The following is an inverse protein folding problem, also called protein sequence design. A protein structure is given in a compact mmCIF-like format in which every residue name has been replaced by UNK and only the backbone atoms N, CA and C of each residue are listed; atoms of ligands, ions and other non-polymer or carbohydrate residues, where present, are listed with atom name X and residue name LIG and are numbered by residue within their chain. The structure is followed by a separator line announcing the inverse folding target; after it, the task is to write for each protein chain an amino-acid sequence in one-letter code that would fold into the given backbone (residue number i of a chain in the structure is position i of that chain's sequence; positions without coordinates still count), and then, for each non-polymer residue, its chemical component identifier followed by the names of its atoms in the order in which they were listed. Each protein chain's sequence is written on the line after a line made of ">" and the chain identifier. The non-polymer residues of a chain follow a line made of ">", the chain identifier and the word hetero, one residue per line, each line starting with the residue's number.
data_IF_781293255088
#
_entry.id   IF_781293255088
#
_cell.length_a   1.000
_cell.length_b   1.000
_cell.length_c   1.000
_cell.angle_alpha   90.00
_cell.angle_beta   90.00
_cell.angle_gamma   90.00
#
_symmetry.space_group_name_H-M   'P 1'
#
loop_
_entity.id
_entity.type
_entity.pdbx_description
1 polymer ?
#
# COMPACT_ATOMS: atom_id res chain seq x y z
N UNK A 1 -15.73 10.96 29.01
CA UNK A 1 -16.12 9.86 28.52
C UNK A 1 -15.06 8.94 29.84
N UNK A 2 -15.01 8.16 30.15
CA UNK A 2 -14.32 6.88 30.94
C UNK A 2 -14.00 5.86 30.01
N UNK A 3 -12.72 6.02 29.06
CA UNK A 3 -12.36 5.14 28.24
C UNK A 3 -11.73 3.38 28.95
N UNK A 4 -12.81 2.41 28.90
CA UNK A 4 -12.95 0.96 28.96
C UNK A 4 -11.38 0.53 28.84
N UNK A 5 -11.16 -0.77 29.20
CA UNK A 5 -9.72 -0.95 28.72
C UNK A 5 -10.54 -1.94 27.36
N UNK A 6 -9.16 -2.18 26.90
CA UNK A 6 -9.82 -3.04 25.35
C UNK A 6 -10.07 -4.12 25.84
N UNK A 7 -11.29 -4.87 24.89
CA UNK A 7 -11.35 -6.06 25.43
C UNK A 7 -10.81 -7.11 23.95
N UNK A 8 -9.62 -7.87 24.15
CA UNK A 8 -8.97 -8.56 23.43
C UNK A 8 -9.20 -10.67 23.79
N UNK A 9 -9.82 -11.19 22.97
CA UNK A 9 -9.86 -12.66 23.24
C UNK A 9 -8.93 -13.19 22.29
N UNK A 10 -9.00 -14.46 22.47
CA UNK A 10 -8.49 -15.30 21.47
C UNK A 10 -9.75 -16.24 21.04
N UNK A 11 -9.97 -16.47 19.87
CA UNK A 11 -10.72 -17.42 18.98
C UNK A 11 -10.40 -18.36 18.47
N UNK A 12 -10.60 -19.57 18.94
CA UNK A 12 -10.60 -20.80 18.19
C UNK A 12 -10.56 -21.13 16.91
N UNK A 13 -10.09 -20.40 16.08
CA UNK A 13 -10.33 -20.45 14.59
C UNK A 13 -9.14 -20.41 13.77
N UNK A 14 -8.93 -20.69 12.57
CA UNK A 14 -7.27 -20.64 11.85
C UNK A 14 -7.13 -18.94 11.13
N UNK A 15 -6.54 -18.60 10.53
CA UNK A 15 -6.52 -17.51 9.57
C UNK A 15 -7.31 -17.22 8.28
N UNK A 16 -7.98 -17.98 8.24
CA UNK A 16 -8.73 -18.31 6.48
C UNK A 16 -10.35 -17.97 7.39
N UNK A 17 -10.47 -17.91 8.47
CA UNK A 17 -11.83 -17.05 8.85
C UNK A 17 -11.49 -15.79 8.58
N UNK A 18 -10.96 -15.21 8.62
CA UNK A 18 -10.58 -13.95 8.16
C UNK A 18 -11.14 -13.45 6.87
N UNK A 19 -10.76 -13.99 5.64
CA UNK A 19 -11.27 -14.12 4.44
C UNK A 19 -12.57 -14.54 4.29
N UNK A 20 -13.04 -15.88 4.75
CA UNK A 20 -14.14 -16.50 4.77
C UNK A 20 -15.35 -15.27 5.29
N UNK A 21 -14.85 -14.82 6.08
CA UNK A 21 -16.30 -13.48 6.76
C UNK A 21 -16.09 -12.39 6.66
N UNK A 22 -14.91 -11.97 5.77
CA UNK A 22 -14.94 -10.81 5.19
C UNK A 22 -15.44 -11.26 3.60
N UNK A 23 -15.65 -12.48 2.96
CA UNK A 23 -16.80 -12.47 1.62
C UNK A 23 -18.23 -13.10 1.77
N UNK A 24 -18.14 -13.36 3.44
CA UNK A 24 -19.56 -13.52 3.49
C UNK A 24 -20.50 -12.25 4.02
N UNK A 25 -19.76 -10.87 4.38
CA UNK A 25 -20.09 -9.84 4.90
C UNK A 25 -19.34 -8.62 4.70
N UNK A 26 -18.93 -8.23 2.84
CA UNK A 26 -18.38 -7.24 2.87
C UNK A 26 -18.88 -6.18 3.14
N UNK A 27 -19.42 -5.49 3.22
CA UNK A 27 -20.37 -4.36 3.42
C UNK A 27 -19.72 -4.51 5.13
N UNK A 28 -20.13 -5.36 6.21
CA UNK A 28 -19.95 -5.43 6.98
C UNK A 28 -18.41 -4.89 7.89
N UNK A 29 -17.74 -5.43 7.04
CA UNK A 29 -15.78 -6.16 6.90
C UNK A 29 -15.56 -5.58 5.60
N UNK A 30 -15.08 -3.55 5.62
CA UNK A 30 -14.71 -3.29 4.46
C UNK A 30 -13.22 -3.10 4.09
N UNK A 31 -12.76 -3.77 5.28
CA UNK A 31 -10.68 -3.84 5.27
C UNK A 31 -10.41 -4.52 5.61
N UNK A 32 -9.78 -5.45 4.78
CA UNK A 32 -8.66 -6.63 4.89
C UNK A 32 -7.37 -5.91 5.28
N UNK A 33 -6.47 -5.99 5.82
CA UNK A 33 -4.81 -5.44 5.07
C UNK A 33 -4.14 -7.50 5.60
N UNK A 34 -3.86 -7.28 4.69
CA UNK A 34 -3.18 -9.21 4.77
C UNK A 34 -2.13 -9.62 4.38
N UNK A 35 -1.02 -10.40 5.59
CA UNK A 35 0.33 -10.42 4.85
C UNK A 35 0.34 -11.75 4.11
N UNK A 36 -0.32 -11.57 3.22
CA UNK A 36 -0.17 -12.89 2.16
C UNK A 36 0.80 -13.62 1.70
N UNK A 37 2.12 -12.83 1.95
CA UNK A 37 3.04 -13.60 1.52
C UNK A 37 4.25 -14.16 2.75
N UNK A 38 4.80 -15.23 2.56
CA UNK A 38 5.79 -16.01 3.67
C UNK A 38 7.22 -14.76 3.01
N UNK A 39 7.71 -14.47 4.52
CA UNK A 39 8.73 -13.29 4.67
C UNK A 39 8.60 -12.82 6.13
N UNK A 40 9.91 -11.99 5.66
CA UNK A 40 10.00 -10.71 7.28
C UNK A 40 9.39 -9.88 7.72
N UNK A 41 8.46 -9.69 6.94
CA UNK A 41 7.57 -8.25 6.99
C UNK A 41 5.87 -8.68 6.76
N UNK A 42 5.71 -10.41 6.71
CA UNK A 42 4.48 -10.86 6.84
C UNK A 42 4.13 -11.34 8.55
N UNK A 43 3.55 -10.42 9.23
CA UNK A 43 3.57 -11.26 10.59
C UNK A 43 1.87 -10.83 10.78
N UNK A 44 0.95 -10.09 10.38
CA UNK A 44 0.15 -9.82 11.25
C UNK A 44 -1.21 -9.50 9.98
N UNK A 45 -2.32 -10.35 9.81
CA UNK A 45 -3.47 -9.67 9.24
C UNK A 45 -4.43 -9.12 9.95
N UNK A 46 -5.54 -8.03 9.40
CA UNK A 46 -6.35 -7.05 9.91
C UNK A 46 -7.72 -7.00 9.33
N UNK A 47 -8.34 -7.96 9.76
CA UNK A 47 -9.69 -7.43 9.30
C UNK A 47 -10.68 -6.78 10.00
N UNK A 48 -10.81 -5.35 9.91
CA UNK A 48 -11.21 -4.02 9.82
C UNK A 48 -13.48 -4.78 9.81
N UNK A 49 -13.95 -4.34 11.13
CA UNK A 49 -15.55 -4.07 11.01
C UNK A 49 -15.85 -2.89 11.18
N UNK A 50 -17.07 -2.79 10.34
CA UNK A 50 -17.67 -1.48 10.02
C UNK A 50 -17.63 0.12 10.54
N UNK A 51 -16.66 0.99 10.01
CA UNK A 51 -16.44 1.91 10.86
C UNK A 51 -17.38 2.37 11.51
N UNK A 52 -17.16 3.05 12.52
CA UNK A 52 -18.13 3.87 13.58
C UNK A 52 -17.93 5.60 12.85
N UNK A 53 -16.92 6.07 12.19
CA UNK A 53 -17.10 7.18 11.58
C UNK A 53 -16.10 7.22 10.29
N UNK A 54 -16.65 8.24 9.31
CA UNK A 54 -15.59 8.40 8.42
C UNK A 54 -15.50 10.32 7.86
N UNK A 55 -14.41 9.99 6.98
CA UNK A 55 -13.66 11.62 6.42
C UNK A 55 -13.52 11.03 5.53
N UNK A 56 -13.70 11.62 4.37
CA UNK A 56 -13.89 11.36 2.42
C UNK A 56 -13.42 12.58 2.20
N UNK A 57 -12.84 12.72 1.09
CA UNK A 57 -12.30 13.95 -0.03
C UNK A 57 -12.91 13.20 -1.60
N UNK A 58 -14.07 13.54 -2.10
CA UNK A 58 -14.23 13.65 -3.47
C UNK A 58 -12.89 13.90 -4.55
N UNK A 59 -12.62 13.40 -5.69
CA UNK A 59 -12.06 13.54 -6.84
C UNK A 59 -11.87 15.45 -7.25
N UNK A 60 -12.74 15.59 -6.64
CA UNK A 60 -12.83 17.53 -6.52
C UNK A 60 -12.37 18.46 -5.80
N UNK A 61 -12.28 17.48 -4.33
CA UNK A 61 -11.62 18.34 -3.27
C UNK A 61 -12.53 18.83 -2.46
N UNK A 62 -13.77 17.75 -2.85
CA UNK A 62 -15.29 18.42 -1.80
C UNK A 62 -14.94 17.24 -0.58
N UNK A 63 -15.31 17.65 0.75
CA UNK A 63 -14.78 16.73 2.18
C UNK A 63 -16.34 16.24 2.41
N UNK A 64 -16.77 15.56 3.16
CA UNK A 64 -17.66 14.63 3.84
C UNK A 64 -17.04 14.35 5.24
N UNK A 65 -17.78 13.76 5.83
CA UNK A 65 -17.46 12.87 7.11
C UNK A 65 -18.98 12.84 7.76
N UNK A 66 -18.97 11.93 8.59
CA UNK A 66 -19.65 11.07 9.27
C UNK A 66 -19.47 10.94 10.44
N UNK A 67 -20.46 10.92 11.75
CA UNK A 67 -19.90 10.76 12.81
C UNK A 67 -18.86 11.52 13.62
N UNK A 68 -17.90 12.32 12.44
CA UNK A 68 -17.02 13.44 13.39
C UNK A 68 -17.31 14.56 12.42
N UNK A 69 -17.17 15.78 12.81
CA UNK A 69 -17.06 17.09 12.74
C UNK A 69 -15.96 17.67 12.30
N UNK A 70 -16.15 18.59 10.88
CA UNK A 70 -15.19 18.56 9.85
C UNK A 70 -14.44 20.26 10.41
N UNK A 71 -12.99 20.12 10.36
CA UNK A 71 -12.05 21.03 11.46
C UNK A 71 -11.73 22.31 9.70
N UNK A 72 -11.63 23.67 9.99
CA UNK A 72 -11.06 24.26 8.57
C UNK A 72 -9.75 23.26 8.60
N UNK A 73 -9.76 23.66 6.78
CA UNK A 73 -8.36 22.92 6.01
C UNK A 73 -8.92 21.79 5.11
N UNK A 74 -7.95 21.08 5.02
CA UNK A 74 -7.59 19.99 3.72
C UNK A 74 -8.47 18.25 4.80
N UNK A 75 -7.85 17.49 3.96
CA UNK A 75 -8.41 16.18 4.32
C UNK A 75 -7.48 15.55 5.35
N UNK A 76 -5.91 15.90 5.09
CA UNK A 76 -5.16 15.83 6.47
C UNK A 76 -4.70 16.70 6.72
N UNK A 77 -5.77 17.99 7.41
CA UNK A 77 -5.93 18.92 8.59
C UNK A 77 -6.66 18.15 9.29
N UNK A 78 -8.07 17.44 8.99
CA UNK A 78 -9.04 16.62 9.29
C UNK A 78 -8.66 15.32 10.01
N UNK A 79 -7.78 14.80 9.37
CA UNK A 79 -7.44 13.40 9.61
C UNK A 79 -6.56 14.00 10.85
N UNK A 80 -5.44 14.80 11.27
CA UNK A 80 -4.37 14.80 12.20
C UNK A 80 -5.14 15.60 13.38
N UNK A 81 -6.15 16.07 13.25
CA UNK A 81 -7.57 16.95 14.18
C UNK A 81 -8.33 15.68 14.87
N UNK A 82 -8.19 15.07 14.10
CA UNK A 82 -9.28 13.45 14.95
C UNK A 82 -8.20 11.92 14.69
N UNK A 83 -7.21 12.31 14.36
CA UNK A 83 -6.28 10.78 14.86
C UNK A 83 -5.41 10.80 15.34
N UNK A 84 -5.46 12.13 16.37
CA UNK A 84 -4.31 12.65 17.63
C UNK A 84 -4.50 11.48 18.58
N UNK A 85 -3.75 10.66 19.23
CA UNK A 85 -3.45 9.76 20.12
C UNK A 85 -4.18 9.82 21.24
N UNK A 86 -4.98 9.26 21.64
CA UNK A 86 -5.98 9.09 22.83
C UNK A 86 -5.24 8.22 23.74
N UNK A 87 -3.85 6.87 23.28
CA UNK A 87 -3.33 6.40 24.13
C UNK A 87 -1.81 6.52 24.45
N UNK A 88 -1.37 5.96 26.01
CA UNK A 88 0.03 6.01 25.56
C UNK A 88 0.43 4.85 24.35
N UNK A 89 1.51 5.53 23.83
CA UNK A 89 2.72 4.69 22.92
C UNK A 89 2.70 3.44 23.66
N UNK A 90 2.87 2.53 22.85
CA UNK A 90 3.84 1.22 23.22
C UNK A 90 2.90 0.59 24.49
N UNK A 91 1.77 1.34 24.98
CA UNK A 91 1.06 -0.07 26.07
C UNK A 91 0.21 -0.76 25.85
N UNK A 92 0.58 -1.35 24.64
CA UNK A 92 0.12 -2.60 24.20
C UNK A 92 0.71 -4.03 24.67
N UNK A 93 0.19 -4.34 25.77
CA UNK A 93 0.42 -5.59 26.72
C UNK A 93 0.28 -7.15 26.04
N UNK A 94 0.00 -6.97 24.51
CA UNK A 94 -0.17 -8.38 23.34
C UNK A 94 0.73 -8.03 22.52
N UNK A 95 1.39 -7.17 22.64
CA UNK A 95 2.34 -6.79 21.24
C UNK A 95 1.48 -6.92 19.54
N UNK A 96 0.23 -6.37 20.05
CA UNK A 96 -0.47 -6.25 18.70
C UNK A 96 -0.25 -5.12 17.98
N UNK A 97 -0.06 -4.91 16.39
CA UNK A 97 0.51 -3.54 15.44
C UNK A 97 -0.84 -2.74 15.85
N UNK A 98 -2.18 -2.99 15.99
CA UNK A 98 -3.21 -2.40 15.99
C UNK A 98 -4.32 -2.87 16.52
N UNK A 99 -5.03 -1.78 17.78
CA UNK A 99 -6.17 -1.92 18.63
C UNK A 99 -7.66 -1.37 17.75
N UNK A 100 -7.76 -0.34 17.52
CA UNK A 100 -8.43 0.80 16.91
C UNK A 100 -7.70 1.83 16.58
N UNK A 101 -8.36 2.49 15.29
CA UNK A 101 -7.99 4.07 15.07
C UNK A 101 -8.65 4.18 13.56
N UNK A 102 -7.75 4.55 12.69
CA UNK A 102 -8.53 4.82 11.28
C UNK A 102 -7.50 4.34 10.11
N UNK A 103 -8.05 3.60 9.42
CA UNK A 103 -7.56 3.00 7.70
C UNK A 103 -7.67 3.93 7.01
N UNK A 104 -6.66 4.15 6.11
CA UNK A 104 -6.17 5.76 6.10
C UNK A 104 -6.09 5.02 4.20
N UNK A 105 -6.75 5.62 3.38
CA UNK A 105 -6.65 5.69 2.14
C UNK A 105 -5.93 7.09 1.31
N UNK A 106 -4.83 7.54 0.64
CA UNK A 106 -4.27 8.51 0.07
C UNK A 106 -4.22 8.17 -1.33
N UNK A 107 -5.04 8.66 -2.25
CA UNK A 107 -4.66 8.65 -3.80
C UNK A 107 -3.39 9.49 -4.35
N UNK A 108 -2.90 9.29 -5.39
CA UNK A 108 -1.95 9.96 -5.65
C UNK A 108 -2.16 11.67 -5.49
N UNK A 109 -3.46 12.04 -5.87
CA UNK A 109 -3.30 13.57 -6.32
C UNK A 109 -3.63 14.01 -4.75
N UNK A 110 -4.02 13.33 -3.76
CA UNK A 110 -3.55 13.85 -2.41
C UNK A 110 -2.59 14.53 -2.28
N UNK A 111 -1.36 14.29 -3.11
CA UNK A 111 -0.08 15.17 -3.40
C UNK A 111 -0.67 16.90 -3.62
N UNK A 112 -1.27 16.98 -4.14
CA UNK A 112 -1.32 18.88 -4.34
C UNK A 112 -1.98 19.34 -3.29
N UNK A 113 -2.59 18.75 -1.48
CA UNK A 113 -3.36 18.65 -0.77
C UNK A 113 -1.50 19.34 -0.25
N UNK A 114 -0.70 19.11 0.08
CA UNK A 114 0.67 18.61 0.46
C UNK A 114 1.67 19.89 -0.22
N UNK A 115 1.77 20.23 -1.33
CA UNK A 115 2.52 20.83 -2.42
C UNK A 115 1.76 21.76 -3.46
N UNK A 116 0.74 22.95 -2.45
CA UNK A 116 -0.54 22.99 -3.36
C UNK A 116 -0.22 23.92 -5.13
N UNK A 117 1.69 23.95 -5.94
CA UNK A 117 1.75 23.97 -6.70
C UNK A 117 1.79 23.27 -7.65
N UNK A 118 1.60 21.90 -7.33
CA UNK A 118 1.06 20.58 -8.35
C UNK A 118 0.03 21.07 -8.95
N UNK A 119 -0.21 20.87 -10.20
CA UNK A 119 -1.51 20.71 -11.32
C UNK A 119 -1.40 19.19 -11.34
N UNK A 120 -2.20 18.63 -10.81
CA UNK A 120 -2.38 17.36 -10.62
C UNK A 120 -3.53 16.90 -12.27
N UNK A 121 -3.97 16.53 -12.57
CA UNK A 121 -4.79 15.71 -13.57
C UNK A 121 -5.62 15.28 -12.76
N UNK A 122 -6.91 15.54 -12.99
CA UNK A 122 -8.02 14.46 -11.70
C UNK A 122 -7.64 12.95 -12.58
N UNK A 123 -8.15 12.35 -11.18
CA UNK A 123 -8.24 10.93 -11.52
C UNK A 123 -9.60 10.29 -11.90
N UNK A 124 -10.13 9.53 -12.37
CA UNK A 124 -11.31 8.62 -12.67
C UNK A 124 -11.92 8.38 -11.17
N UNK A 125 -11.14 7.88 -10.13
CA UNK A 125 -11.41 7.54 -8.80
C UNK A 125 -12.94 7.92 -8.32
N UNK A 126 -13.44 8.20 -7.78
CA UNK A 126 -14.79 8.84 -7.19
C UNK A 126 -13.70 9.31 -5.39
N UNK A 127 -13.07 8.84 -5.38
CA UNK A 127 -12.31 9.69 -3.99
C UNK A 127 -10.90 9.42 -3.96
N UNK A 128 -10.39 10.79 -3.83
CA UNK A 128 -8.83 11.41 -3.54
C UNK A 128 -8.87 10.86 -2.34
N UNK A 129 -8.71 10.41 -1.19
CA UNK A 129 -8.65 10.41 -0.12
C UNK A 129 -9.69 9.65 0.72
N UNK A 130 -10.04 8.59 2.00
CA UNK A 130 -10.66 8.59 3.04
C UNK A 130 -10.24 8.06 4.28
N UNK A 131 -10.59 8.59 5.33
CA UNK A 131 -10.01 7.56 6.43
C UNK A 131 -11.79 7.39 7.07
N UNK A 132 -11.24 5.95 7.50
CA UNK A 132 -11.86 4.95 8.57
C UNK A 132 -12.21 4.93 9.55
N UNK A 133 -12.91 5.12 10.80
CA UNK A 133 -12.64 5.09 12.32
C UNK A 133 -12.96 3.92 12.71
N UNK A 134 -12.35 2.85 12.75
CA UNK A 134 -12.47 1.38 13.20
C UNK A 134 -12.07 1.03 14.71
N UNK A 135 -13.02 0.89 15.77
CA UNK A 135 -12.65 0.15 17.52
C UNK A 135 -13.12 -1.67 17.58
N UNK A 136 -13.41 -2.32 16.60
CA UNK A 136 -13.46 -3.52 16.30
C UNK A 136 -12.78 -3.79 15.33
N UNK A 137 -12.04 -5.31 15.43
CA UNK A 137 -11.42 -5.83 14.60
C UNK A 137 -10.77 -6.84 14.66
N UNK A 138 -10.48 -8.34 13.79
CA UNK A 138 -9.85 -9.17 14.07
C UNK A 138 -8.57 -9.20 13.85
N UNK A 139 -8.09 -10.30 14.45
CA UNK A 139 -6.23 -9.82 14.17
C UNK A 139 -5.50 -10.96 13.86
N UNK A 140 -5.16 -11.53 12.85
CA UNK A 140 -4.77 -12.78 12.68
C UNK A 140 -3.03 -12.52 12.86
N UNK A 141 -2.22 -12.96 13.92
CA UNK A 141 -0.73 -13.43 14.13
C UNK A 141 -0.29 -14.47 13.31
N UNK A 142 0.31 -14.36 12.19
CA UNK A 142 0.75 -15.58 11.66
C UNK A 142 2.03 -16.29 12.44
N UNK A 143 2.76 -15.52 13.20
CA UNK A 143 4.05 -16.33 13.90
C UNK A 143 3.66 -16.77 15.12
N UNK A 144 2.49 -17.41 16.05
CA UNK A 144 1.86 -17.67 16.64
C UNK A 144 1.00 -18.38 15.90
N UNK A 145 0.40 -18.32 14.77
CA UNK A 145 -0.92 -18.81 14.43
C UNK A 145 -2.27 -18.76 15.25
N UNK A 146 -2.73 -17.36 15.81
CA UNK A 146 -3.70 -17.22 16.72
C UNK A 146 -4.51 -16.41 16.03
N UNK A 147 -5.43 -16.53 16.04
CA UNK A 147 -6.41 -15.59 15.29
C UNK A 147 -7.43 -14.73 17.27
N UNK A 148 -7.32 -13.30 16.96
CA UNK A 148 -7.81 -12.72 18.79
C UNK A 148 -8.52 -11.69 17.63
N UNK A 149 -9.43 -11.75 18.24
CA UNK A 149 -10.74 -10.42 18.57
C UNK A 149 -10.24 -9.23 19.33
N UNK A 150 -10.63 -8.08 18.87
CA UNK A 150 -10.40 -6.63 19.35
C UNK A 150 -11.26 -6.11 19.60
N UNK A 151 -11.35 -5.46 20.43
CA UNK A 151 -12.29 -4.26 20.53
C UNK A 151 -12.06 -3.27 21.56
N UNK A 152 -11.56 -2.11 20.89
CA UNK A 152 -10.97 -0.98 21.75
C UNK A 152 -11.52 -0.31 22.66
N UNK A 153 -12.73 0.27 22.53
CA UNK A 153 -13.67 0.62 23.22
C UNK A 153 -14.20 0.41 24.24
N UNK A 154 -13.93 -1.20 24.38
CA UNK A 154 -14.61 -2.25 25.36
C UNK A 154 -15.74 -2.46 25.50
N UNK A 155 -16.44 -2.44 23.87
CA UNK A 155 -17.43 -2.49 24.19
C UNK A 155 -18.20 -4.28 24.43
N UNK A 156 -18.90 -5.01 25.35
CA UNK A 156 -18.71 -6.69 25.39
C UNK A 156 -19.79 -7.09 24.46
N UNK A 157 -20.63 -6.00 23.91
CA UNK A 157 -21.63 -6.86 23.14
C UNK A 157 -21.04 -6.80 21.42
N UNK A 158 -20.74 -5.96 20.63
CA UNK A 158 -19.43 -5.41 20.01
C UNK A 158 -18.96 -6.32 19.74
N UNK A 159 -17.79 -7.01 20.61
CA UNK A 159 -16.90 -8.05 21.14
C UNK A 159 -17.15 -9.39 20.89
N UNK A 160 -18.12 -9.67 21.67
CA UNK A 160 -19.22 -10.88 21.70
C UNK A 160 -19.55 -11.28 20.18
N UNK A 161 -20.38 -10.38 19.67
CA UNK A 161 -21.01 -10.50 18.31
C UNK A 161 -19.92 -10.67 17.01
N UNK A 162 -18.24 -10.22 17.09
CA UNK A 162 -16.93 -10.27 16.80
C UNK A 162 -16.62 -11.91 17.00
N UNK A 163 -16.53 -11.85 18.21
CA UNK A 163 -16.19 -13.59 18.46
C UNK A 163 -17.05 -14.54 17.82
N UNK A 164 -18.55 -14.21 17.89
CA UNK A 164 -19.51 -15.47 17.39
C UNK A 164 -19.29 -15.65 15.81
N UNK A 165 -19.31 -14.49 14.88
CA UNK A 165 -18.83 -14.43 13.53
C UNK A 165 -17.63 -14.53 13.05
N UNK A 166 -16.41 -15.13 13.38
CA UNK A 166 -15.42 -15.80 13.37
C UNK A 166 -15.32 -16.77 14.05
N UNK A 167 -16.27 -17.33 14.88
CA UNK A 167 -16.29 -18.91 14.89
C UNK A 167 -17.71 -19.37 13.88
N UNK A 168 -18.44 -18.78 13.25
CA UNK A 168 -19.04 -19.05 12.61
C UNK A 168 -18.38 -19.28 11.35
N UNK A 169 -17.58 -18.20 10.95
CA UNK A 169 -16.80 -18.26 9.55
C UNK A 169 -15.91 -19.15 9.57
N UNK A 170 -15.01 -20.01 10.54
CA UNK A 170 -14.31 -20.82 10.70
C UNK A 170 -14.69 -22.15 10.48
N UNK A 171 -16.23 -22.33 10.14
CA UNK A 171 -17.01 -23.49 9.83
C UNK A 171 -16.90 -23.35 7.94
N UNK A 172 -17.14 -22.79 7.80
CA UNK A 172 -16.89 -22.89 6.01
C UNK A 172 -15.82 -23.22 5.30
N UNK A 173 -15.69 -23.29 4.25
CA UNK A 173 -14.72 -23.47 3.00
C UNK A 173 -14.15 -22.26 2.71
N UNK A 174 -12.69 -21.62 2.86
CA UNK A 174 -12.20 -20.70 2.31
C UNK A 174 -12.58 -19.90 1.18
N UNK A 175 -12.69 -18.65 0.46
CA UNK A 175 -12.99 -18.64 -0.67
C UNK A 175 -12.26 -19.40 -1.87
N UNK A 176 -12.63 -19.41 -3.23
CA UNK A 176 -11.98 -20.29 -3.86
C UNK A 176 -11.03 -19.26 -4.82
N UNK A 177 -9.89 -19.24 -4.98
CA UNK A 177 -9.06 -18.68 -5.44
C UNK A 177 -8.41 -18.52 -6.59
N UNK A 178 -9.69 -19.41 -7.48
CA UNK A 178 -9.18 -19.77 -9.09
C UNK A 178 -9.37 -18.51 -9.54
N UNK A 179 -8.40 -18.34 -11.01
CA UNK A 179 -8.79 -16.88 -11.67
C UNK A 179 -9.97 -16.61 -12.35
N UNK A 180 -10.12 -15.43 -12.69
CA UNK A 180 -11.50 -15.08 -13.35
C UNK A 180 -11.82 -14.87 -14.90
N UNK A 181 -12.44 -14.92 -15.46
CA UNK A 181 -12.83 -14.75 -16.71
C UNK A 181 -13.12 -13.41 -16.95
N UNK A 182 -12.44 -12.73 -17.90
CA UNK A 182 -12.43 -11.69 -18.82
C UNK A 182 -13.02 -11.28 -19.73
N UNK A 183 -14.18 -10.65 -20.19
CA UNK A 183 -14.92 -10.10 -21.32
C UNK A 183 -13.99 -9.04 -22.39
N UNK A 184 -13.27 -8.59 -21.30
CA UNK A 184 -12.02 -7.53 -22.34
C UNK A 184 -10.80 -6.97 -21.18
N UNK A 185 -9.64 -6.87 -22.51
CA UNK A 185 -8.58 -6.84 -21.79
C UNK A 185 -7.99 -5.35 -22.79
N UNK A 186 -7.84 -4.10 -22.43
CA UNK A 186 -6.96 -3.05 -22.90
C UNK A 186 -5.73 -2.77 -22.38
N UNK A 187 -4.83 -2.69 -23.04
CA UNK A 187 -3.63 -2.03 -22.76
C UNK A 187 -3.29 -1.03 -23.05
N UNK A 188 -3.39 0.52 -22.47
CA UNK A 188 -2.92 2.23 -23.27
C UNK A 188 -1.74 1.60 -24.50
N UNK A 189 -1.79 2.48 -25.45
CA UNK A 189 -0.70 2.02 -26.38
C UNK A 189 0.36 2.54 -26.16
N UNK A 190 1.08 1.22 -26.71
CA UNK A 190 2.64 1.57 -26.47
C UNK A 190 3.23 2.46 -26.72
N UNK A 191 3.08 2.69 -27.96
CA UNK A 191 3.83 3.96 -28.56
C UNK A 191 3.51 5.38 -27.84
N UNK A 192 2.74 5.78 -26.76
CA UNK A 192 2.47 6.87 -25.94
C UNK A 192 3.59 6.84 -25.11
N UNK A 193 3.40 5.30 -24.57
CA UNK A 193 4.99 5.64 -23.08
C UNK A 193 6.58 5.75 -23.97
N UNK A 194 6.20 4.84 -25.41
CA UNK A 194 8.13 5.33 -25.60
C UNK A 194 8.30 6.97 -26.01
N UNK A 195 6.79 7.09 -26.47
CA UNK A 195 7.46 8.83 -26.84
C UNK A 195 7.36 9.35 -24.98
N UNK A 196 6.93 9.06 -24.30
CA UNK A 196 7.00 9.62 -22.45
C UNK A 196 8.52 9.35 -22.34
N UNK A 197 8.62 8.40 -22.40
CA UNK A 197 9.68 7.85 -22.09
C UNK A 197 11.41 8.72 -22.85
N UNK A 198 11.08 8.95 -24.17
CA UNK A 198 11.90 10.09 -24.81
C UNK A 198 12.02 11.26 -23.98
N UNK A 199 10.70 11.80 -24.27
CA UNK A 199 10.77 13.11 -23.14
C UNK A 199 10.86 13.22 -21.86
N UNK A 200 10.65 12.27 -21.04
CA UNK A 200 11.13 12.29 -20.01
C UNK A 200 12.99 11.90 -19.46
N UNK A 201 13.68 11.54 -20.90
CA UNK A 201 15.03 11.30 -21.20
C UNK A 201 15.63 13.00 -21.82
N UNK A 202 14.84 13.93 -22.21
CA UNK A 202 15.35 14.92 -22.46
C UNK A 202 14.89 15.72 -21.37
N UNK A 203 14.06 15.56 -20.29
CA UNK A 203 14.27 16.36 -19.19
C UNK A 203 15.54 16.08 -18.21
N UNK A 204 15.53 14.75 -18.31
CA UNK A 204 17.28 14.64 -17.36
C UNK A 204 18.64 14.85 -18.19
N UNK A 205 18.66 14.73 -19.46
CA UNK A 205 19.96 15.54 -19.99
C UNK A 205 19.63 17.06 -19.81
N UNK A 206 18.83 17.61 -19.69
CA UNK A 206 18.62 18.85 -19.30
C UNK A 206 18.72 19.32 -17.69
N UNK A 207 18.99 18.28 -17.01
CA UNK A 207 19.66 18.82 -15.44
C UNK A 207 18.35 19.17 -14.98
N UNK A 208 16.67 18.73 -15.60
CA UNK A 208 15.68 18.95 -14.49
C UNK A 208 15.00 18.09 -13.67
N UNK A 209 15.52 16.75 -13.23
CA UNK A 209 15.29 15.36 -12.74
C UNK A 209 16.40 14.47 -13.11
N UNK A 210 16.85 13.78 -11.90
CA UNK A 210 17.67 12.52 -12.57
C UNK A 210 16.87 11.58 -12.66
N UNK A 211 15.33 10.85 -12.53
CA UNK A 211 14.84 9.52 -12.52
C UNK A 211 13.43 10.60 -11.96
N UNK A 212 12.29 10.09 -13.47
CA UNK A 212 10.89 9.93 -13.06
C UNK A 212 10.36 8.74 -12.91
N UNK A 213 9.47 8.14 -12.57
CA UNK A 213 8.50 7.10 -12.26
C UNK A 213 7.66 7.16 -13.63
N UNK A 214 7.47 6.84 -15.06
CA UNK A 214 6.19 7.01 -15.77
C UNK A 214 5.39 5.64 -15.66
N UNK A 215 4.21 5.72 -15.61
CA UNK A 215 3.28 4.26 -15.77
C UNK A 215 2.62 4.34 -16.90
N UNK A 216 1.71 3.04 -17.15
CA UNK A 216 0.64 3.14 -18.13
C UNK A 216 -0.71 2.52 -17.44
N UNK A 217 -1.55 1.92 -17.98
CA UNK A 217 -2.74 1.67 -17.65
C UNK A 217 -3.11 0.48 -18.18
N UNK A 218 -3.50 -0.46 -17.87
CA UNK A 218 -4.05 -1.49 -18.16
C UNK A 218 -6.18 -1.47 -17.65
N UNK A 219 -7.37 -2.02 -18.38
CA UNK A 219 -8.39 -1.50 -18.27
C UNK A 219 -8.75 -3.20 -18.74
N UNK A 220 -9.90 -3.42 -17.38
CA UNK A 220 -10.58 -5.03 -17.62
C UNK A 220 -11.64 -4.83 -17.35
N UNK A 221 -12.54 -5.80 -17.80
CA UNK A 221 -13.90 -6.52 -17.99
C UNK A 221 -14.10 -7.27 -17.25
N UNK A 222 -14.57 -7.82 -16.22
CA UNK A 222 -15.10 -9.35 -15.79
C UNK A 222 -16.06 -9.59 -17.31
N UNK A 223 -16.19 -10.60 -17.36
CA UNK A 223 -17.08 -11.46 -18.28
C UNK A 223 -18.75 -11.90 -17.45
N UNK A 224 -17.74 -12.16 -16.08
CA UNK A 224 -18.95 -12.85 -14.94
C UNK A 224 -18.87 -11.93 -13.72
N UNK A 225 -20.80 -11.69 -13.22
CA UNK A 225 -20.33 -10.65 -11.82
C UNK A 225 -19.83 -11.47 -10.80
N UNK A 226 -18.89 -10.41 -10.09
CA UNK A 226 -17.83 -10.89 -9.72
C UNK A 226 -17.26 -9.98 -8.57
N UNK A 227 -17.39 -10.13 -7.18
CA UNK A 227 -17.53 -8.79 -6.23
C UNK A 227 -15.93 -8.80 -6.20
N UNK A 228 -15.69 -7.73 -5.18
CA UNK A 228 -14.31 -7.15 -4.61
C UNK A 228 -13.48 -8.83 -3.64
N UNK A 229 -14.28 -9.69 -3.44
CA UNK A 229 -13.10 -10.51 -2.33
C UNK A 229 -12.80 -11.79 -3.14
N UNK A 230 -13.78 -11.75 -4.01
CA UNK A 230 -13.85 -12.75 -5.22
C UNK A 230 -12.35 -12.74 -5.76
N UNK A 231 -12.29 -11.09 -6.44
CA UNK A 231 -11.28 -10.37 -7.45
C UNK A 231 -10.15 -10.76 -6.18
N UNK A 232 -10.30 -9.92 -5.00
CA UNK A 232 -8.61 -10.17 -3.90
C UNK A 232 -8.20 -11.68 -3.96
N UNK A 233 -9.33 -12.51 -3.90
CA UNK A 233 -8.55 -14.10 -3.76
C UNK A 233 -8.18 -14.36 -4.47
N UNK A 234 -8.46 -14.26 -5.85
CA UNK A 234 -7.70 -14.53 -7.51
C UNK A 234 -6.14 -13.43 -7.29
N UNK A 235 -6.05 -12.42 -7.26
CA UNK A 235 -5.02 -11.25 -7.09
C UNK A 235 -4.10 -12.14 -5.73
N UNK A 236 -4.37 -12.38 -4.92
CA UNK A 236 -4.06 -13.05 -3.60
C UNK A 236 -3.20 -14.07 -3.98
N UNK A 237 -3.64 -15.13 -4.32
CA UNK A 237 -2.98 -15.99 -4.92
C UNK A 237 -2.17 -16.51 -6.00
N UNK A 238 -2.57 -15.02 -7.33
CA UNK A 238 -1.63 -15.08 -8.29
C UNK A 238 -0.06 -13.84 -8.24
N UNK A 239 -0.49 -13.29 -7.14
CA UNK A 239 0.83 -12.46 -6.24
C UNK A 239 0.83 -11.84 -5.16
N UNK A 240 1.01 -13.15 -4.60
CA UNK A 240 1.47 -12.82 -2.76
C UNK A 240 2.17 -11.78 -2.48
N UNK A 241 1.55 -10.85 -1.37
CA UNK A 241 2.71 -9.73 -1.42
C UNK A 241 2.40 -9.59 0.36
N UNK A 242 3.53 -8.96 0.81
CA UNK A 242 3.23 -8.68 2.58
C UNK A 242 2.64 -7.42 2.78
N UNK A 243 2.28 -6.55 1.99
CA UNK A 243 1.24 -5.20 2.15
C UNK A 243 -0.07 -5.44 1.19
N UNK A 244 -0.67 -7.11 1.41
CA UNK A 244 -1.76 -6.95 0.39
C UNK A 244 -3.04 -6.66 1.36
N UNK A 245 -3.70 -5.99 0.73
CA UNK A 245 -4.99 -5.58 1.14
C UNK A 245 -6.23 -5.65 0.23
N UNK A 246 -7.59 -5.30 0.81
CA UNK A 246 -8.71 -5.20 -0.03
C UNK A 246 -9.50 -4.10 0.84
N UNK A 247 -9.83 -3.30 0.41
CA UNK A 247 -10.64 -1.81 0.60
C UNK A 247 -11.35 -1.59 0.05
N UNK A 248 -12.95 -1.47 0.27
CA UNK A 248 -13.96 -1.36 -0.33
C UNK A 248 -15.01 -0.25 0.83
N UNK A 249 -14.83 0.57 -0.36
CA UNK A 249 -15.72 1.67 0.40
C UNK A 249 -16.53 2.58 -0.53
N UNK A 250 -18.33 2.57 -0.30
CA UNK A 250 -18.77 3.20 -1.05
C UNK A 250 -19.10 2.66 -2.65
N UNK A 251 -19.10 1.65 -3.11
CA UNK A 251 -19.00 0.68 -4.32
C UNK A 251 -17.52 1.12 -5.06
N UNK A 252 -16.82 1.63 -4.35
CA UNK A 252 -15.51 1.87 -5.05
C UNK A 252 -14.26 0.61 -3.79
N UNK A 253 -13.61 -0.23 -4.86
CA UNK A 253 -12.89 -1.35 -4.06
C UNK A 253 -11.44 -1.24 -4.48
N UNK A 254 -10.24 -0.76 -3.39
CA UNK A 254 -9.10 -1.49 -3.63
C UNK A 254 -8.50 -2.84 -3.84
N UNK A 255 -8.11 -3.57 -4.39
CA UNK A 255 -7.44 -4.70 -4.07
C UNK A 255 -5.52 -4.40 -4.72
N UNK A 256 -4.79 -4.28 -3.35
CA UNK A 256 -3.92 -4.03 -3.10
C UNK A 256 -2.90 -5.67 -3.05
N UNK A 257 -1.59 -5.80 -3.70
CA UNK A 257 -0.70 -6.66 -3.52
C UNK A 257 0.44 -6.18 -3.66
N UNK A 258 0.44 -4.85 -2.70
CA UNK A 258 1.98 -4.50 -2.66
C UNK A 258 3.31 -4.94 -2.19
N UNK A 259 4.37 -4.64 -2.29
CA UNK A 259 5.62 -5.42 -1.69
C UNK A 259 6.03 -4.36 -0.47
N UNK A 260 5.77 -3.03 -0.89
CA UNK A 260 6.23 -1.74 -0.32
C UNK A 260 5.85 -1.03 0.60
N UNK A 261 6.25 -0.46 2.19
CA UNK A 261 6.34 0.00 3.01
C UNK A 261 6.59 1.42 2.69
N UNK A 262 5.43 2.39 2.65
CA UNK A 262 5.71 4.13 3.06
C UNK A 262 6.23 4.55 4.07
N UNK A 263 5.96 4.03 5.06
CA UNK A 263 6.50 4.43 6.40
C UNK A 263 5.79 3.59 7.37
N UNK A 264 6.90 3.31 8.56
CA UNK A 264 6.46 2.80 9.76
C UNK A 264 6.54 3.64 11.25
N UNK A 265 5.35 3.72 11.97
CA UNK A 265 5.83 4.69 13.09
C UNK A 265 5.39 3.59 14.59
N UNK A 266 6.17 3.23 14.92
CA UNK A 266 5.90 2.85 16.47
C UNK A 266 6.69 3.82 17.46
N UNK A 267 5.80 3.91 18.79
CA UNK A 267 5.89 5.01 19.73
C UNK A 267 6.76 6.27 18.90
N UNK A 268 7.75 6.75 19.06
CA UNK A 268 8.30 7.84 18.17
C UNK A 268 9.06 7.67 17.13
N UNK A 269 9.60 5.95 16.88
CA UNK A 269 10.49 5.68 15.99
C UNK A 269 9.48 5.28 14.39
N UNK A 270 10.33 6.29 13.40
CA UNK A 270 9.69 6.60 12.11
C UNK A 270 10.75 5.74 11.44
N UNK A 271 10.67 5.00 10.51
CA UNK A 271 10.90 3.96 9.39
C UNK A 271 10.66 3.77 8.30
N UNK A 272 11.08 4.21 7.01
CA UNK A 272 10.51 3.65 5.54
C UNK A 272 11.73 2.38 5.21
N UNK A 273 11.51 2.09 4.10
CA UNK A 273 11.91 0.80 3.38
C UNK A 273 11.91 0.62 1.80
N UNK A 274 12.90 1.61 0.92
CA UNK A 274 13.08 1.66 -0.10
C UNK A 274 13.36 0.63 -0.75
N UNK A 275 12.96 -0.26 -1.75
CA UNK A 275 13.67 -1.11 -2.55
C UNK A 275 13.94 -0.90 -3.84
N UNK A 276 15.14 -0.94 -4.55
CA UNK A 276 15.43 -0.95 -5.59
C UNK A 276 15.93 -2.48 -6.06
N UNK A 277 15.64 -2.64 -7.20
CA UNK A 277 16.29 -3.55 -8.04
C UNK A 277 15.75 -4.64 -7.95
N UNK A 278 15.14 -5.77 -8.40
CA UNK A 278 14.60 -7.29 -8.88
C UNK A 278 15.29 -7.85 -9.47
N UNK A 279 15.52 -9.35 -9.22
CA UNK A 279 15.86 -10.23 -9.84
C UNK A 279 14.46 -11.66 -9.76
N UNK A 280 14.14 -12.10 -10.37
CA UNK A 280 13.43 -13.64 -10.53
C UNK A 280 13.84 -14.73 -9.86
N UNK A 281 13.73 -15.43 -9.03
CA UNK A 281 14.46 -16.38 -8.10
C UNK A 281 14.41 -17.45 -9.21
N UNK A 282 15.13 -18.06 -9.49
CA UNK A 282 15.80 -19.12 -10.29
C UNK A 282 15.36 -20.73 -9.73
N UNK A 283 14.92 -20.95 -8.77
CA UNK A 283 14.34 -22.43 -7.58
C UNK A 283 13.39 -22.75 -7.79
N UNK A 284 12.17 -21.44 -8.31
CA UNK A 284 10.83 -21.18 -8.43
C UNK A 284 10.73 -22.07 -10.23
N UNK A 285 11.66 -21.65 -10.87
CA UNK A 285 11.34 -22.29 -12.56
C UNK A 285 12.18 -24.05 -12.64
N UNK A 286 11.66 -24.49 -13.55
CA UNK A 286 11.60 -25.86 -13.78
C UNK A 286 13.12 -25.55 -14.33
N UNK A 287 14.28 -26.94 -13.84
CA UNK A 287 15.41 -26.68 -14.45
C UNK A 287 16.44 -25.39 -13.17
N UNK A 288 15.74 -24.47 -12.41
CA UNK A 288 16.53 -23.35 -11.96
C UNK A 288 17.09 -24.40 -10.68
N UNK A 289 18.19 -23.86 -10.46
CA UNK A 289 19.62 -24.30 -8.92
C UNK A 289 19.64 -23.37 -8.27
N UNK A 290 19.75 -23.75 -7.11
CA UNK A 290 20.06 -22.90 -5.69
C UNK A 290 21.53 -22.34 -6.01
N UNK A 291 22.42 -22.84 -6.85
CA UNK A 291 23.64 -22.02 -7.04
C UNK A 291 23.17 -20.63 -7.86
N UNK A 292 22.61 -20.88 -8.86
CA UNK A 292 22.34 -19.73 -9.85
C UNK A 292 21.45 -19.00 -9.22
N UNK A 293 20.60 -19.34 -7.99
CA UNK A 293 19.93 -18.44 -7.68
C UNK A 293 20.73 -17.67 -6.58
N UNK A 294 21.91 -17.67 -6.16
CA UNK A 294 23.03 -17.39 -5.30
C UNK A 294 23.59 -16.27 -6.16
N UNK A 295 23.85 -17.14 -7.49
CA UNK A 295 25.19 -15.99 -8.26
C UNK A 295 23.94 -15.10 -8.42
N UNK A 296 22.46 -15.21 -9.05
CA UNK A 296 22.04 -13.96 -9.73
C UNK A 296 21.56 -12.96 -8.14
N UNK A 297 21.59 -13.29 -7.16
CA UNK A 297 21.43 -12.63 -6.00
C UNK A 297 22.60 -11.54 -5.72
N UNK A 298 23.70 -12.57 -6.05
CA UNK A 298 25.73 -11.88 -6.08
C UNK A 298 25.39 -10.35 -6.89
N UNK A 299 25.33 -10.58 -8.14
CA UNK A 299 25.25 -9.79 -9.18
C UNK A 299 24.71 -9.23 -9.15
N UNK A 300 23.07 -9.03 -8.81
CA UNK A 300 21.73 -7.74 -8.39
C UNK A 300 22.66 -7.11 -7.17
N UNK A 301 22.99 -7.53 -6.18
CA UNK A 301 23.99 -6.53 -5.02
C UNK A 301 24.89 -5.90 -5.46
N UNK A 302 25.78 -6.31 -6.33
CA UNK A 302 27.29 -6.18 -7.00
C UNK A 302 26.84 -5.11 -8.31
N UNK A 303 25.54 -4.87 -8.86
CA UNK A 303 25.53 -4.14 -10.23
C UNK A 303 25.15 -2.88 -9.96
N UNK A 304 26.57 -2.02 -10.49
CA UNK A 304 26.90 -0.26 -10.37
C UNK A 304 25.61 0.39 -10.48
N UNK A 305 24.78 0.11 -11.74
CA UNK A 305 23.86 0.91 -11.78
C UNK A 305 22.26 0.83 -10.77
N UNK A 306 21.74 -0.45 -10.52
CA UNK A 306 21.49 -1.05 -9.25
C UNK A 306 21.29 -0.58 -8.04
N UNK A 307 23.14 -0.16 -7.57
CA UNK A 307 23.45 0.82 -6.62
C UNK A 307 23.32 1.87 -6.73
N UNK A 308 23.48 2.66 -7.67
CA UNK A 308 23.52 3.97 -7.82
C UNK A 308 21.86 4.29 -7.75
N UNK A 309 21.52 4.02 -8.38
CA UNK A 309 20.15 4.06 -8.63
C UNK A 309 19.32 3.77 -6.67
N UNK A 310 19.73 2.94 -5.95
CA UNK A 310 19.36 2.71 -4.40
C UNK A 310 19.94 3.75 -3.69
N UNK A 311 21.30 4.25 -3.87
CA UNK A 311 22.11 5.24 -2.63
C UNK A 311 21.21 6.55 -3.13
N UNK A 312 20.54 7.15 -4.32
CA UNK A 312 19.69 7.85 -4.73
C UNK A 312 18.28 8.18 -4.16
N UNK A 313 18.15 6.46 -4.07
CA UNK A 313 16.73 6.13 -3.32
C UNK A 313 16.40 6.69 -1.58
N UNK A 314 17.80 6.61 -0.93
CA UNK A 314 18.51 6.09 0.29
C UNK A 314 18.33 7.41 0.84
N UNK A 315 18.97 9.01 -0.17
CA UNK A 315 19.28 10.00 0.26
C UNK A 315 18.11 10.72 0.22
N UNK A 316 17.25 10.29 -0.67
CA UNK A 316 15.58 10.56 -1.11
C UNK A 316 14.90 10.47 0.06
N UNK A 317 14.54 9.52 0.56
CA UNK A 317 14.21 9.15 1.84
C UNK A 317 14.38 9.50 2.88
N UNK A 318 16.15 9.60 3.63
CA UNK A 318 16.83 10.25 4.59
C UNK A 318 16.52 11.77 4.56
N UNK A 319 16.33 12.98 3.46
CA UNK A 319 15.92 13.64 2.98
C UNK A 319 14.45 14.38 3.36
N UNK A 320 13.02 13.50 3.13
CA UNK A 320 12.10 13.23 3.91
C UNK A 320 11.66 12.68 5.38
N UNK A 321 12.33 12.18 5.42
CA UNK A 321 12.22 12.07 7.48
C UNK A 321 13.01 12.85 7.95
N UNK A 322 14.12 13.57 7.66
CA UNK A 322 14.63 15.10 7.80
C UNK A 322 13.45 16.29 8.23
N UNK A 323 12.69 15.88 7.55
CA UNK A 323 11.72 17.38 7.98
C UNK A 323 11.05 17.09 9.20
N UNK A 324 10.87 15.81 9.77
CA UNK A 324 9.92 15.15 10.46
C UNK A 324 10.58 14.94 11.76
N UNK A 325 11.66 14.59 11.74
CA UNK A 325 13.32 13.53 12.74
C UNK A 325 13.53 14.77 13.59
N UNK A 326 14.16 14.54 14.60
CA UNK A 326 15.19 14.91 15.66
C UNK A 326 16.63 15.45 14.55
N UNK A 327 16.72 16.20 14.67
CA UNK A 327 18.19 16.42 14.22
C UNK A 327 19.08 15.43 14.22
N UNK A 328 20.25 14.87 13.41
CA UNK A 328 21.34 13.60 13.95
C UNK A 328 20.11 12.11 13.85
N UNK A 329 19.12 11.84 13.84
CA UNK A 329 18.33 10.83 14.58
C UNK A 329 18.22 10.04 13.19
N UNK A 330 18.40 10.33 12.16
CA UNK A 330 18.31 9.49 10.93
C UNK A 330 19.23 8.88 10.29
N UNK A 331 19.44 8.23 9.90
CA UNK A 331 20.49 6.77 10.12
C UNK A 331 19.80 5.66 9.01
N UNK A 332 20.71 4.91 8.58
CA UNK A 332 20.21 3.49 7.29
C UNK A 332 21.16 2.74 8.24
N UNK A 333 20.07 1.86 8.87
CA UNK A 333 20.58 0.80 9.76
C UNK A 333 20.80 -0.20 9.36
N UNK A 334 19.88 -1.08 7.69
CA UNK A 334 20.32 -1.64 6.97
C UNK A 334 20.27 -1.37 5.50
N UNK A 335 21.60 -1.68 5.23
CA UNK A 335 22.12 -1.12 4.12
C UNK A 335 22.21 -2.37 2.97
N UNK A 336 21.38 -2.09 1.63
CA UNK A 336 21.86 -3.00 0.36
C UNK A 336 21.62 -4.19 0.76
N UNK A 337 20.66 -4.80 1.85
CA UNK A 337 20.46 -6.47 2.38
C UNK A 337 19.34 -7.01 1.14
N UNK A 338 19.57 -8.11 1.02
CA UNK A 338 18.78 -9.20 -0.06
C UNK A 338 17.68 -9.58 0.94
N UNK A 339 16.10 -9.16 -0.16
CA UNK A 339 14.88 -9.83 0.70
C UNK A 339 14.55 -10.77 -0.11
N UNK A 340 14.44 -11.80 0.04
CA UNK A 340 13.81 -13.19 -1.03
C UNK A 340 12.41 -13.61 -0.72
N UNK A 341 11.67 -12.99 -1.51
CA UNK A 341 10.14 -13.53 -1.09
C UNK A 341 9.82 -15.11 -2.48
N UNK A 342 8.88 -15.53 -2.66
CA UNK A 342 8.48 -16.71 -3.32
C UNK A 342 8.82 -17.28 -4.55
N UNK A 343 9.21 -15.63 -5.08
CA UNK A 343 9.29 -15.46 -7.17
C UNK A 343 10.66 -14.16 -7.07
N UNK A 344 11.08 -13.46 -6.43
CA UNK A 344 11.52 -12.54 -6.52
C UNK A 344 12.77 -12.09 -5.36
N UNK A 345 14.06 -11.71 -5.54
CA UNK A 345 14.63 -11.20 -4.58
C UNK A 345 14.75 -9.67 -5.21
N UNK A 346 15.19 -8.81 -4.26
CA UNK A 346 14.83 -7.73 -4.15
C UNK A 346 16.06 -7.13 -2.78
N UNK A 347 16.69 -5.98 -3.58
CA UNK A 347 17.99 -5.12 -2.71
C UNK A 347 16.79 -4.00 -1.95
N UNK A 348 16.84 -4.28 -0.65
CA UNK A 348 16.58 -3.17 0.69
C UNK A 348 17.20 -2.66 0.96
N UNK A 349 16.95 -1.00 1.82
CA UNK A 349 17.31 -0.78 2.99
C UNK A 349 16.72 -0.37 3.89
N UNK A 350 16.46 0.14 4.53
CA UNK A 350 16.07 0.34 6.04
C UNK A 350 16.68 1.92 6.61
N UNK A 351 15.76 2.94 6.29
CA UNK A 351 15.84 4.63 6.54
C UNK A 351 15.34 4.55 8.02
N UNK A 352 15.87 5.12 9.24
CA UNK A 352 15.00 5.30 10.34
C UNK A 352 15.33 6.62 11.22
N UNK A 353 14.32 7.05 11.63
CA UNK A 353 14.45 8.73 12.55
C UNK A 353 14.09 8.31 13.57
N UNK A 354 13.84 8.97 14.43
CA UNK A 354 12.95 9.55 15.87
C UNK A 354 11.88 11.16 15.29
N UNK A 355 10.73 10.56 15.34
CA UNK A 355 9.60 12.22 15.43
C UNK A 355 10.44 12.80 16.47
N UNK A 356 10.08 14.12 15.78
CA UNK A 356 10.00 15.20 16.60
C UNK A 356 8.79 15.47 17.78
N UNK A 357 8.96 15.64 18.78
CA UNK A 357 7.71 15.66 19.80
C UNK A 357 6.82 16.20 19.62
N UNK A 358 6.58 17.51 18.51
CA UNK A 358 5.75 18.13 18.25
C UNK A 358 5.18 17.81 16.96
N UNK A 359 6.01 16.25 16.36
CA UNK A 359 5.55 15.95 14.89
C UNK A 359 4.13 14.99 15.20
N UNK A 360 2.97 15.13 14.58
CA UNK A 360 2.25 13.38 14.35
C UNK A 360 2.48 12.82 13.65
N UNK A 361 1.87 11.63 13.21
CA UNK A 361 1.53 10.42 12.49
C UNK A 361 1.10 11.21 11.10
N UNK A 362 0.39 12.29 10.77
CA UNK A 362 -0.23 13.24 9.97
C UNK A 362 1.28 14.18 8.86
N UNK A 363 1.79 14.67 10.27
CA UNK A 363 3.05 15.30 9.56
C UNK A 363 4.14 14.50 9.18
N UNK A 364 4.30 13.19 9.38
CA UNK A 364 5.18 12.08 8.78
C UNK A 364 4.50 11.57 7.56
N UNK A 365 3.21 11.69 7.50
CA UNK A 365 2.36 10.89 5.81
C UNK A 365 2.78 12.40 5.03
N UNK A 366 2.72 13.93 5.62
CA UNK A 366 2.78 14.93 4.73
C UNK A 366 4.13 14.90 4.11
N UNK A 367 5.32 14.41 4.98
CA UNK A 367 6.74 14.84 4.81
C UNK A 367 6.54 13.80 3.27
N UNK A 368 6.96 12.14 3.68
CA UNK A 368 7.39 11.25 3.10
C UNK A 368 6.09 10.98 1.44
N UNK A 369 4.64 10.90 1.67
CA UNK A 369 4.01 10.82 0.54
C UNK A 369 3.61 11.99 -0.38
N UNK A 370 4.01 11.39 -2.08
CA UNK A 370 4.29 10.46 -2.36
C UNK A 370 5.66 9.43 -2.42
N UNK A 371 5.93 8.56 -2.17
CA UNK A 371 6.79 7.78 -2.08
C UNK A 371 8.14 8.13 -2.78
N UNK A 372 9.02 8.78 -2.57
CA UNK A 372 9.87 8.93 -3.54
C UNK A 372 10.59 7.75 -4.43
N UNK A 373 10.61 6.33 -4.24
CA UNK A 373 10.86 5.53 -5.40
C UNK A 373 9.82 4.97 -6.29
N UNK A 374 8.53 5.56 -5.97
CA UNK A 374 7.45 6.19 -7.46
C UNK A 374 7.24 7.25 -8.17
N UNK A 375 7.87 8.18 -7.64
CA UNK A 375 7.86 9.60 -8.05
C UNK A 375 9.00 10.00 -8.85
N UNK A 376 10.49 9.92 -8.19
CA UNK A 376 11.57 10.33 -8.60
C UNK A 376 12.18 11.45 -7.99
N UNK A 377 13.37 12.29 -8.24
CA UNK A 377 14.49 12.92 -7.67
C UNK A 377 14.96 14.20 -8.42
N UNK A 378 14.32 15.20 -8.13
CA UNK A 378 13.79 16.14 -7.12
C UNK A 378 12.25 15.91 -7.13
N UNK A 379 12.07 15.13 -6.25
CA UNK A 379 10.39 14.49 -5.60
C UNK A 379 8.85 15.95 -6.59
N UNK A 380 9.14 16.98 -6.29
CA UNK A 380 8.26 17.99 -6.93
C UNK A 380 7.78 18.31 -8.02
N UNK A 381 9.31 18.39 -8.64
CA UNK A 381 9.52 18.61 -10.01
C UNK A 381 9.37 17.38 -10.70
N UNK A 382 9.71 16.22 -10.42
CA UNK A 382 9.19 14.83 -11.07
C UNK A 382 7.88 14.39 -11.07
N UNK A 383 7.26 15.18 -10.57
CA UNK A 383 5.49 15.17 -10.23
C UNK A 383 5.57 16.26 -11.34
N UNK A 384 5.44 17.34 -11.09
CA UNK A 384 5.05 18.10 -12.58
C UNK A 384 5.18 17.89 -13.62
N UNK A 385 6.45 17.26 -13.93
CA UNK A 385 7.09 16.54 -15.40
C UNK A 385 6.37 15.05 -15.38
N UNK A 386 5.63 14.13 -14.43
CA UNK A 386 4.78 13.25 -14.68
C UNK A 386 3.54 13.44 -14.96
N UNK A 387 2.85 14.67 -14.39
CA UNK A 387 2.07 15.27 -14.77
C UNK A 387 1.25 15.52 -15.99
N UNK A 388 2.52 16.35 -16.48
CA UNK A 388 2.58 16.76 -17.79
C UNK A 388 2.70 15.64 -19.00
N UNK A 389 3.40 14.60 -19.06
CA UNK A 389 4.02 13.20 -19.85
C UNK A 389 2.62 12.58 -20.04
N UNK A 390 2.50 12.43 -18.28
CA UNK A 390 1.16 11.22 -18.80
C UNK A 390 0.04 11.46 -19.09
N UNK A 391 -0.69 13.01 -18.87
CA UNK A 391 -1.73 13.43 -18.97
C UNK A 391 -2.62 13.00 -18.22
N UNK A 392 -2.83 12.02 -17.51
CA UNK A 392 -3.72 11.50 -16.65
C UNK A 392 -3.91 11.73 -15.36
N UNK A 393 -4.49 11.20 -14.26
CA UNK A 393 -4.45 11.09 -12.83
C UNK A 393 -4.54 9.90 -12.63
N UNK A 394 -3.30 9.31 -11.57
CA UNK A 394 -2.98 8.37 -11.33
C UNK A 394 -3.76 7.06 -10.55
N UNK A 395 -4.83 7.94 -9.70
CA UNK A 395 -5.64 7.50 -8.55
C UNK A 395 -4.86 6.80 -7.55
N UNK A 396 -5.03 5.67 -7.35
CA UNK A 396 -4.62 4.53 -6.08
C UNK A 396 -3.43 3.79 -6.98
N UNK A 397 -2.89 4.01 -8.08
CA UNK A 397 -1.50 4.17 -8.17
C UNK A 397 -0.43 5.05 -7.43
N UNK A 398 0.36 4.29 -6.87
CA UNK A 398 1.82 5.24 -6.31
C UNK A 398 0.78 6.45 -5.17
N UNK A 399 0.03 5.74 -4.72
CA UNK A 399 -0.95 6.36 -3.50
C UNK A 399 -0.69 5.44 -1.96
N UNK A 400 -1.22 5.53 -1.41
CA UNK A 400 -0.69 4.74 -0.42
C UNK A 400 -1.83 4.53 0.97
N UNK A 401 -1.90 3.54 1.28
CA UNK A 401 -2.98 2.45 2.05
C UNK A 401 -2.33 2.04 3.63
N UNK A 402 -3.25 2.52 4.41
CA UNK A 402 -2.50 2.22 5.80
C UNK A 402 -3.20 2.48 7.03
N UNK A 403 -2.84 2.66 8.42
CA UNK A 403 -3.51 2.23 9.75
C UNK A 403 -2.83 3.56 10.28
N UNK A 404 -3.60 4.18 11.48
CA UNK A 404 -3.01 5.12 11.81
C UNK A 404 -3.89 4.88 13.12
N UNK A 405 -2.74 3.94 14.62
CA UNK A 405 -3.20 3.19 15.61
C UNK A 405 -3.84 4.90 16.73
N UNK A 406 -4.77 4.46 17.76
CA UNK A 406 -5.20 5.24 18.64
C UNK A 406 -4.00 5.78 19.94
N UNK A 407 -3.21 4.98 19.69
CA UNK A 407 -1.71 5.00 20.34
C UNK A 407 -0.53 5.56 19.81
N UNK A 408 -1.00 6.23 18.26
CA UNK A 408 0.08 6.76 17.71
C UNK A 408 0.86 6.05 16.74
N UNK A 409 0.86 4.70 16.64
CA UNK A 409 1.95 3.84 15.65
C UNK A 409 0.85 3.58 14.33
N UNK A 410 1.71 3.57 13.30
CA UNK A 410 1.17 3.56 12.01
C UNK A 410 1.91 2.58 11.09
N UNK A 411 1.34 2.14 10.46
CA UNK A 411 1.86 1.24 8.94
C UNK A 411 1.32 1.66 8.00
N UNK A 412 1.94 2.13 6.77
CA UNK A 412 1.25 2.63 5.42
C UNK A 412 2.27 1.61 4.18
N UNK A 413 1.48 1.27 3.68
CA UNK A 413 2.35 0.43 2.00
C UNK A 413 1.87 2.00 1.06
N UNK A 414 2.78 1.63 0.01
CA UNK A 414 2.68 2.15 -1.66
C UNK A 414 1.65 1.80 -2.10
N UNK A 415 1.09 2.20 -3.12
CA UNK A 415 0.00 1.46 -3.56
C UNK A 415 0.71 1.12 -4.83
N UNK A 416 1.67 -0.03 -5.15
CA UNK A 416 1.79 -0.49 -6.50
C UNK A 416 0.87 -1.97 -6.97
N UNK A 417 1.09 -2.26 -7.24
CA UNK A 417 0.62 -4.05 -7.93
C UNK A 417 -1.00 -4.08 -7.49
N UNK A 418 -1.66 -2.61 -7.85
CA UNK A 418 -2.78 -2.81 -7.00
C UNK A 418 -4.04 -2.79 -8.36
N UNK A 419 -5.11 -3.21 -8.15
CA UNK A 419 -6.45 -3.48 -8.93
C UNK A 419 -7.14 -2.05 -8.10
N UNK A 420 -7.91 -1.65 -9.09
CA UNK A 420 -9.30 -0.40 -8.62
C UNK A 420 -10.30 -1.25 -9.27
N UNK A 421 -11.47 -1.58 -8.35
CA UNK A 421 -12.75 -2.12 -9.09
C UNK A 421 -13.64 -1.31 -8.41
N UNK A 422 -14.47 -1.25 -9.34
CA UNK A 422 -16.52 -0.65 -9.57
C UNK A 422 -17.24 -1.32 -10.82
N UNK A 423 -17.85 -2.10 -9.72
CA UNK A 423 -18.75 -3.85 -10.52
C UNK A 423 -17.82 -4.29 -11.33
N UNK A 424 -18.31 -4.57 -12.40
CA UNK A 424 -16.99 -5.41 -13.67
C UNK A 424 -16.28 -4.41 -14.03
N UNK A 425 -16.03 -3.45 -13.89
CA UNK A 425 -14.74 -2.57 -14.28
C UNK A 425 -13.60 -2.74 -13.65
N UNK A 426 -12.40 -3.38 -14.29
CA UNK A 426 -11.18 -2.94 -13.59
C UNK A 426 -9.98 -2.23 -13.96
N UNK A 427 -9.35 -1.78 -13.52
CA UNK A 427 -8.32 -0.81 -13.71
C UNK A 427 -6.83 -0.98 -12.80
N UNK A 428 -5.93 -1.39 -13.33
CA UNK A 428 -4.27 -1.40 -13.10
C UNK A 428 -3.35 -0.51 -13.71
N UNK A 429 -2.36 -0.48 -12.91
CA UNK A 429 -1.41 0.51 -13.53
C UNK A 429 -0.06 -0.06 -13.13
N UNK A 430 0.80 -0.04 -14.33
CA UNK A 430 2.16 -0.05 -13.92
C UNK A 430 3.27 0.83 -14.52
N UNK A 431 4.38 1.08 -13.78
CA UNK A 431 5.53 1.81 -14.13
C UNK A 431 6.62 1.47 -14.46
N UNK A 432 7.66 2.12 -14.92
CA UNK A 432 9.50 2.02 -14.73
C UNK A 432 9.74 3.56 -14.15
N UNK A 433 11.05 3.26 -13.32
CA UNK A 433 11.84 4.19 -13.15
C UNK A 433 12.99 4.50 -14.64
N UNK A 434 12.49 5.82 -14.68
CA UNK A 434 13.41 6.30 -16.24
C UNK A 434 14.57 6.79 -15.89
N UNK A 435 15.71 6.72 -16.08
CA UNK A 435 16.83 7.01 -16.03
C UNK A 435 17.54 7.58 -17.26
N UNK A 436 18.58 8.32 -17.24
CA UNK A 436 19.83 8.90 -18.69
C UNK A 436 19.96 7.33 -19.79
N UNK A 437 19.97 6.01 -18.86
CA UNK A 437 20.47 5.24 -19.72
C UNK A 437 19.46 4.50 -19.80
N UNK A 438 17.87 4.61 -19.76
CA UNK A 438 16.24 4.02 -19.78
C UNK A 438 16.99 3.23 -21.19
N UNK A 439 16.17 2.37 -22.25
CA UNK A 439 15.98 2.45 -23.38
C UNK A 439 14.51 2.34 -23.47
N UNK A 440 13.61 2.82 -23.78
CA UNK A 440 12.46 3.11 -24.09
C UNK A 440 11.57 1.53 -24.48
N UNK A 441 11.93 0.49 -25.29
CA UNK A 441 11.26 -0.80 -25.59
C UNK A 441 11.64 -1.53 -24.31
N UNK A 442 12.57 -1.45 -23.39
CA UNK A 442 12.71 -1.77 -22.19
C UNK A 442 11.54 -1.57 -20.89
N UNK A 443 11.78 -0.45 -20.47
CA UNK A 443 11.20 0.41 -19.88
C UNK A 443 9.81 -0.18 -20.50
N UNK A 444 9.14 -0.35 -21.32
CA UNK A 444 7.38 -0.80 -21.64
C UNK A 444 7.40 -2.30 -21.67
N UNK A 445 8.37 -2.79 -21.78
CA UNK A 445 8.63 -4.64 -21.32
C UNK A 445 8.93 -4.70 -20.08
N UNK A 446 9.32 -3.64 -19.10
CA UNK A 446 9.29 -3.79 -17.70
C UNK A 446 7.52 -3.72 -17.10
N UNK A 447 7.06 -2.18 -18.06
CA UNK A 447 6.15 -2.19 -17.22
C UNK A 447 4.80 -3.54 -17.53
N UNK A 448 5.18 -3.94 -18.62
CA UNK A 448 4.22 -5.27 -19.01
C UNK A 448 4.70 -6.44 -17.80
N UNK A 449 5.91 -6.70 -17.42
CA UNK A 449 6.27 -7.78 -16.70
C UNK A 449 5.59 -7.32 -15.43
N UNK A 450 5.34 -6.05 -14.79
CA UNK A 450 5.15 -5.78 -13.50
C UNK A 450 3.32 -6.28 -13.56
N UNK A 451 2.86 -5.87 -14.57
CA UNK A 451 1.15 -5.99 -14.89
C UNK A 451 0.88 -7.52 -15.02
N UNK A 452 1.98 -7.94 -15.40
CA UNK A 452 1.19 -9.82 -15.63
C UNK A 452 1.14 -10.71 -14.10
N UNK A 453 2.14 -9.84 -13.17
CA UNK A 453 2.12 -10.76 -12.04
C UNK A 453 0.33 -10.80 -12.02
N UNK A 454 -0.24 -9.51 -11.51
CA UNK A 454 -1.70 -9.12 -11.58
C UNK A 454 -2.71 -9.75 -12.51
N UNK A 455 -2.15 -9.69 -13.72
CA UNK A 455 -3.08 -10.26 -14.88
C UNK A 455 -2.97 -11.60 -14.89
N UNK A 456 -2.58 -12.54 -13.86
CA UNK A 456 -2.45 -13.69 -13.68
C UNK A 456 -4.00 -14.12 -12.75
N UNK A 457 -3.87 -13.09 -12.22
CA UNK A 457 -5.85 -13.23 -11.86
C UNK A 457 -6.92 -13.53 -12.34
N UNK A 458 -6.93 -13.10 -13.62
CA UNK A 458 -7.76 -13.45 -14.95
C UNK A 458 -7.37 -14.75 -15.92
N UNK A 459 -8.09 -14.63 -16.59
CA UNK A 459 -8.30 -15.76 -17.80
C UNK A 459 -8.86 -15.16 -18.60
N UNK A 460 -8.75 -15.30 -20.38
CA UNK A 460 -9.78 -14.91 -21.78
C UNK A 460 -10.88 -15.54 -21.23
N UNK A 461 -11.77 -15.05 -21.71
CA UNK A 461 -13.21 -15.88 -21.54
C UNK A 461 -13.04 -16.63 -22.95
#
# INVERSE_FOLDING_TARGET
>A
MTTRAPLISQVPVDGAALRTLAARAPEDFPVFCDSAAQGPLARFSLLAAAPVASITRDRHGGLEAQNVELVPGGFLDNLDAWARPTRPAGNNAQSLPFIGGWFVYLGYELAAEIEPRLKLPPADAPWSAFALRVTSLAVHDLASDRVLAVTEDGDPHAHETLVARLVDAGRDTPPDPSPLRLARLDEDPPQRFLEQVRAAKEHIAAGDIYQANLSRSWRLKLADDADACRVYDALRAANPAPFAARVTWRGYSLLSSSPERLLRISGRDISTRPIAGTRARQVTKEGGSAQQDRADTAELVQHPKERAEHIMLIDLERNDLGRVCEAGSVKVDEYMVTESYAHVHHIVSNVRGRLRADASAVDALRALFPGGTITGCPKVRCMEIIAELEGAGRGAYTGSLGWLGSDGDADFNILIRTLTQRGPEIELRAGAGIVADSIPERELEETRAKARGMLRAFVAA
#
